data_IF_196374361382
#
_entry.id   IF_196374361382
#
_cell.length_a   1.000
_cell.length_b   1.000
_cell.length_c   1.000
_cell.angle_alpha   90.00
_cell.angle_beta   90.00
_cell.angle_gamma   90.00
#
_symmetry.space_group_name_H-M   'P 1'
#
loop_
_entity.id
_entity.type
_entity.pdbx_description
1 polymer ?
#
# COMPACT_ATOMS: atom_id res chain seq x y z
N UNK A 1 8.06 12.63 2.44
CA UNK A 1 6.58 13.07 2.17
C UNK A 1 5.97 13.67 3.52
N UNK A 2 5.05 14.85 3.12
CA UNK A 2 4.53 15.71 4.34
C UNK A 2 2.65 15.40 4.51
N UNK A 3 2.60 15.15 5.95
CA UNK A 3 1.28 15.30 5.95
C UNK A 3 0.44 16.25 7.20
N UNK A 4 -0.38 17.00 6.88
CA UNK A 4 -0.91 17.45 7.70
C UNK A 4 -2.06 17.06 8.72
N UNK A 5 -2.42 16.98 9.76
CA UNK A 5 -3.52 16.25 10.94
C UNK A 5 -3.78 17.18 11.56
N UNK A 6 -5.16 17.39 11.40
CA UNK A 6 -5.72 18.61 11.95
C UNK A 6 -7.31 19.19 11.13
N UNK A 7 -7.81 19.74 12.26
CA UNK A 7 -9.30 21.31 11.88
C UNK A 7 -8.04 22.16 12.58
N UNK A 8 -9.40 23.76 12.51
CA UNK A 8 -8.61 24.92 12.68
C UNK A 8 -7.83 25.08 13.77
N UNK A 9 -7.95 24.76 15.29
CA UNK A 9 -6.95 24.40 16.79
C UNK A 9 -6.08 23.56 16.75
N UNK A 10 -5.51 22.68 16.11
CA UNK A 10 -4.83 21.53 16.24
C UNK A 10 -3.92 20.92 14.93
N UNK A 11 -3.50 21.57 14.16
CA UNK A 11 -2.22 21.52 12.84
C UNK A 11 -0.95 20.24 13.76
N UNK A 12 -1.13 19.12 13.00
CA UNK A 12 0.46 18.55 13.45
C UNK A 12 1.02 18.30 12.43
N UNK A 13 2.33 19.05 12.07
CA UNK A 13 2.76 18.28 10.36
C UNK A 13 3.94 17.23 10.86
N UNK A 14 3.80 15.93 10.43
CA UNK A 14 4.69 15.10 9.93
C UNK A 14 5.13 14.81 8.39
N UNK A 15 6.48 14.92 9.04
CA UNK A 15 7.69 14.87 7.52
C UNK A 15 8.13 13.46 7.85
N UNK A 16 7.54 12.36 7.21
CA UNK A 16 8.18 11.08 6.94
C UNK A 16 9.62 11.18 5.33
N UNK A 17 10.52 10.52 6.08
CA UNK A 17 11.29 10.14 5.31
C UNK A 17 12.67 8.93 5.69
N UNK A 18 13.39 8.47 4.14
CA UNK A 18 13.67 7.20 4.34
C UNK A 18 14.73 6.92 3.33
N UNK A 19 15.97 6.66 3.76
CA UNK A 19 17.04 6.17 2.69
C UNK A 19 17.06 4.70 2.53
N UNK A 20 17.79 4.00 1.32
CA UNK A 20 17.91 2.99 1.41
C UNK A 20 18.60 2.10 1.76
N UNK A 21 18.49 0.85 3.13
CA UNK A 21 19.67 0.78 3.77
C UNK A 21 19.35 1.69 5.27
N UNK A 22 18.84 2.88 5.36
CA UNK A 22 19.05 3.42 6.42
C UNK A 22 18.01 3.73 7.54
N UNK A 23 16.96 3.25 7.34
CA UNK A 23 15.72 3.09 7.68
C UNK A 23 14.64 4.61 7.59
N UNK A 24 13.37 4.13 8.34
CA UNK A 24 12.50 4.96 7.96
C UNK A 24 12.41 6.12 8.98
N UNK A 25 11.57 7.35 9.20
CA UNK A 25 11.81 7.83 9.76
C UNK A 25 10.51 9.40 10.18
N UNK A 26 9.74 8.96 10.82
CA UNK A 26 8.59 10.37 11.07
C UNK A 26 9.55 11.21 11.99
N UNK A 27 9.19 12.57 11.82
CA UNK A 27 10.01 13.74 12.58
C UNK A 27 10.84 13.21 12.80
N UNK A 28 12.16 12.97 12.39
CA UNK A 28 13.07 12.13 12.61
C UNK A 28 13.64 11.45 13.84
N UNK A 29 12.43 11.03 14.19
CA UNK A 29 12.29 9.54 15.29
C UNK A 29 12.19 8.04 13.91
N UNK A 30 12.58 7.29 14.37
CA UNK A 30 12.78 5.87 13.46
C UNK A 30 11.55 5.43 13.96
N UNK A 31 10.98 4.67 12.85
CA UNK A 31 9.77 4.52 12.61
C UNK A 31 9.83 2.34 12.32
N UNK A 32 8.97 2.09 12.83
CA UNK A 32 8.88 0.75 12.17
C UNK A 32 7.03 0.02 11.98
N UNK A 33 7.25 -0.48 11.74
CA UNK A 33 5.90 -1.24 10.60
C UNK A 33 5.27 -2.20 12.02
N UNK A 34 3.56 -1.86 12.20
CA UNK A 34 3.32 -2.89 13.55
C UNK A 34 3.51 -4.25 12.99
N UNK A 35 3.25 -4.88 14.45
CA UNK A 35 3.63 -6.41 15.09
C UNK A 35 2.14 -7.04 15.32
N UNK A 36 1.13 -6.73 14.43
CA UNK A 36 0.00 -7.28 14.53
C UNK A 36 0.22 -8.27 13.73
N UNK A 37 -0.38 -9.79 13.86
CA UNK A 37 0.30 -10.85 13.57
C UNK A 37 -1.77 -11.71 13.11
N UNK A 38 -2.95 -11.08 12.95
CA UNK A 38 -4.07 -11.12 13.16
C UNK A 38 -4.88 -10.43 12.39
N UNK A 39 -5.54 -10.96 11.18
CA UNK A 39 -6.13 -9.85 10.06
C UNK A 39 -7.70 -9.30 11.16
N UNK A 40 -8.19 -10.29 12.51
CA UNK A 40 -9.05 -9.75 12.82
C UNK A 40 -8.77 -8.65 14.03
N UNK A 41 -7.22 -8.22 13.95
CA UNK A 41 -6.72 -7.17 15.10
C UNK A 41 -5.91 -5.78 14.36
N UNK A 42 -6.14 -6.20 12.76
CA UNK A 42 -5.60 -5.24 11.99
C UNK A 42 -6.55 -4.46 11.49
N UNK A 43 -6.23 -2.77 10.94
CA UNK A 43 -6.64 -2.19 10.38
C UNK A 43 -6.66 -1.89 9.65
N UNK A 44 -6.80 -1.60 8.36
CA UNK A 44 -6.65 -1.73 6.98
C UNK A 44 -7.02 -0.46 5.93
N UNK A 45 -6.17 -0.33 4.95
CA UNK A 45 -6.23 0.94 3.50
C UNK A 45 -6.59 0.53 2.33
N UNK A 46 -7.15 1.12 2.15
CA UNK A 46 -7.23 1.51 0.88
C UNK A 46 -7.94 2.23 -0.34
N UNK A 47 -7.20 2.79 -0.87
CA UNK A 47 -7.85 3.14 -1.95
C UNK A 47 -8.88 2.87 -3.38
N UNK A 48 -9.77 3.50 -3.98
CA UNK A 48 -10.57 3.07 -5.36
C UNK A 48 -10.18 4.38 -6.48
N UNK A 49 -10.05 3.53 -7.21
CA UNK A 49 -9.68 4.31 -8.93
C UNK A 49 -11.50 5.14 -9.10
N UNK A 50 -10.74 6.08 -10.02
CA UNK A 50 -11.98 6.96 -10.43
C UNK A 50 -13.30 5.96 -11.55
N UNK A 51 -12.59 5.64 -12.10
CA UNK A 51 -13.18 4.76 -13.03
C UNK A 51 -13.86 3.31 -12.44
N UNK A 52 -15.10 3.24 -12.67
CA UNK A 52 -16.33 1.73 -12.33
C UNK A 52 -16.10 1.02 -12.86
N UNK A 53 -15.15 0.39 -12.91
CA UNK A 53 -14.96 -0.98 -14.07
C UNK A 53 -15.06 -2.04 -13.00
N UNK A 54 -14.43 -3.19 -13.55
CA UNK A 54 -14.03 -4.60 -13.22
C UNK A 54 -13.36 -4.93 -12.18
N UNK A 55 -12.29 -4.10 -12.19
CA UNK A 55 -11.14 -3.46 -11.27
C UNK A 55 -11.48 -2.50 -10.29
N UNK A 56 -12.73 -1.96 -10.33
CA UNK A 56 -13.20 -1.32 -9.25
C UNK A 56 -14.18 -2.15 -8.50
N UNK A 57 -14.84 -3.05 -9.26
CA UNK A 57 -16.22 -3.77 -8.45
C UNK A 57 -15.25 -5.34 -7.79
N UNK A 58 -14.23 -5.25 -8.12
CA UNK A 58 -13.36 -5.98 -7.67
C UNK A 58 -13.06 -5.77 -6.32
N UNK A 59 -12.56 -4.30 -6.44
CA UNK A 59 -11.51 -3.60 -4.85
C UNK A 59 -12.78 -3.30 -4.05
N UNK A 60 -14.14 -3.16 -4.44
CA UNK A 60 -15.27 -3.48 -3.57
C UNK A 60 -15.63 -4.27 -2.73
N UNK A 61 -15.35 -5.62 -3.34
CA UNK A 61 -15.62 -7.10 -3.00
C UNK A 61 -14.61 -6.97 -1.73
N UNK A 62 -13.38 -6.67 -2.19
CA UNK A 62 -11.95 -6.68 -1.10
C UNK A 62 -12.11 -6.62 -0.14
N UNK A 63 -12.42 -4.76 -0.26
CA UNK A 63 -13.20 -3.97 1.01
C UNK A 63 -14.10 -4.09 1.68
N UNK A 64 -15.07 -4.99 1.18
CA UNK A 64 -16.55 -5.60 1.63
C UNK A 64 -15.64 -6.37 2.86
N UNK A 65 -15.21 -7.58 2.07
CA UNK A 65 -14.55 -8.52 2.83
C UNK A 65 -13.32 -8.47 4.07
N UNK A 66 -12.69 -7.43 3.68
CA UNK A 66 -11.88 -7.26 5.01
C UNK A 66 -12.41 -6.06 5.99
N UNK A 67 -13.60 -5.27 5.62
CA UNK A 67 -14.20 -5.39 6.86
C UNK A 67 -14.37 -5.68 7.27
N UNK A 68 -15.84 -7.39 6.98
CA UNK A 68 -16.18 -8.35 7.78
C UNK A 68 -15.04 -8.91 8.47
N UNK A 69 -13.76 -9.18 8.21
CA UNK A 69 -12.92 -9.85 9.09
C UNK A 69 -12.15 -8.91 10.07
N UNK A 70 -11.69 -7.98 9.52
CA UNK A 70 -10.49 -6.54 10.68
C UNK A 70 -11.57 -5.94 11.28
N UNK A 71 -10.77 -5.04 12.18
CA UNK A 71 -11.04 -3.72 12.89
C UNK A 71 -11.64 -2.57 11.71
N UNK A 72 -11.51 -2.92 10.46
CA UNK A 72 -12.22 -2.50 9.70
C UNK A 72 -11.28 -1.89 8.48
N UNK A 73 -11.53 -1.11 7.50
CA UNK A 73 -11.07 -0.89 6.64
C UNK A 73 -11.15 0.73 6.32
N UNK A 74 -10.49 1.68 5.74
CA UNK A 74 -10.26 3.06 5.60
C UNK A 74 -10.02 3.41 4.15
N UNK A 75 -10.48 4.33 4.08
CA UNK A 75 -10.38 5.20 2.76
C UNK A 75 -9.30 6.77 2.99
N UNK A 76 -8.37 6.86 3.35
CA UNK A 76 -7.86 8.43 3.09
C UNK A 76 -7.86 9.21 1.84
N UNK A 77 -7.80 8.38 0.98
CA UNK A 77 -7.35 9.56 -0.29
C UNK A 77 -5.71 10.18 -0.55
N UNK A 78 -5.19 9.50 0.26
CA UNK A 78 -3.50 9.91 -0.65
C UNK A 78 -3.05 8.79 -0.31
N UNK A 79 -2.44 7.73 -1.27
CA UNK A 79 -1.80 6.86 -1.74
C UNK A 79 -0.08 6.62 -0.51
N UNK A 80 0.25 7.63 -1.09
CA UNK A 80 1.84 7.72 -0.62
C UNK A 80 1.26 8.01 0.93
N UNK A 81 0.68 8.66 1.71
CA UNK A 81 0.57 8.92 3.39
C UNK A 81 -0.25 7.74 3.56
N UNK A 82 -0.98 7.08 2.92
CA UNK A 82 -1.33 5.57 3.74
C UNK A 82 -0.42 4.72 3.43
N UNK A 83 0.96 4.16 2.77
CA UNK A 83 1.83 3.99 2.92
C UNK A 83 2.91 4.12 3.93
N UNK A 84 2.66 5.85 4.24
CA UNK A 84 3.50 6.14 5.15
C UNK A 84 2.90 5.99 7.15
N UNK A 85 1.62 5.75 6.70
CA UNK A 85 0.86 4.97 8.12
C UNK A 85 1.25 3.70 8.14
N UNK A 86 1.10 3.08 7.11
CA UNK A 86 1.87 1.82 7.42
C UNK A 86 3.25 1.45 7.96
N UNK A 87 4.21 2.43 7.53
CA UNK A 87 5.51 2.19 7.39
C UNK A 87 5.57 3.10 9.64
N UNK A 88 4.47 3.68 9.82
CA UNK A 88 4.47 4.25 11.06
C UNK A 88 3.76 2.92 11.92
N UNK A 89 3.24 2.22 11.58
CA UNK A 89 2.28 1.05 11.77
C UNK A 89 1.14 1.39 13.21
N UNK A 90 0.79 2.35 12.16
CA UNK A 90 -0.86 3.17 12.53
C UNK A 90 -2.01 1.68 11.74
N UNK A 91 -1.39 1.66 10.61
CA UNK A 91 -2.37 0.16 10.02
C UNK A 91 -1.57 -0.46 9.37
N UNK A 92 -2.13 -1.95 9.57
CA UNK A 92 -1.23 -2.98 8.74
C UNK A 92 -1.01 -2.86 7.66
N UNK A 93 -2.09 -2.56 6.43
CA UNK A 93 -1.63 -2.55 5.24
C UNK A 93 -2.38 -1.83 4.18
N UNK A 94 -2.16 -1.54 3.05
CA UNK A 94 -2.35 -1.06 1.78
C UNK A 94 -2.47 -1.61 0.83
N UNK A 95 -3.75 -1.59 -0.07
CA UNK A 95 -3.75 -1.92 -1.27
C UNK A 95 -4.52 -1.21 -2.25
N UNK A 96 -4.28 -1.25 -3.37
CA UNK A 96 -4.67 -0.16 -4.11
C UNK A 96 -4.30 -0.93 -6.41
N UNK A 97 -5.15 -0.75 -7.11
CA UNK A 97 -5.03 -0.90 -8.40
C UNK A 97 -5.04 0.39 -9.26
N UNK A 98 -4.11 0.93 -10.19
CA UNK A 98 -3.99 1.50 -10.77
C UNK A 98 -3.07 2.94 -10.50
N UNK A 99 -2.38 2.34 -9.26
CA UNK A 99 -1.56 3.95 -8.85
C UNK A 99 -0.16 4.13 -10.19
N UNK A 100 -0.47 5.83 -10.08
CA UNK A 100 0.82 6.10 -10.64
C UNK A 100 2.33 5.55 -10.02
N UNK A 101 3.20 5.66 -10.68
CA UNK A 101 4.70 5.54 -9.94
C UNK A 101 5.07 6.67 -8.83
N UNK A 102 4.37 7.65 -9.51
CA UNK A 102 5.02 8.89 -8.38
C UNK A 102 4.00 8.72 -7.00
N UNK A 103 2.83 8.35 -6.98
CA UNK A 103 2.39 8.06 -5.76
C UNK A 103 2.54 6.63 -4.69
N UNK A 104 3.71 6.32 -5.60
CA UNK A 104 4.34 4.98 -4.77
C UNK A 104 5.55 4.82 -4.45
N UNK A 105 6.51 5.64 -5.31
CA UNK A 105 7.76 5.88 -5.07
C UNK A 105 8.45 5.84 -3.64
N UNK A 106 7.51 6.99 -3.08
CA UNK A 106 8.01 7.06 -1.58
C UNK A 106 7.65 6.71 -0.96
N UNK A 107 6.51 5.86 -0.97
CA UNK A 107 5.46 5.47 0.41
C UNK A 107 6.24 3.97 0.10
N UNK A 108 6.41 2.90 -1.00
CA UNK A 108 7.24 2.19 -1.06
C UNK A 108 8.57 1.58 0.24
N UNK A 109 9.76 2.74 -0.23
CA UNK A 109 10.65 2.85 0.13
C UNK A 109 10.63 3.13 1.66
N UNK A 110 9.65 3.69 2.10
CA UNK A 110 8.86 4.06 3.62
C UNK A 110 8.53 2.72 4.22
N UNK A 111 7.76 1.72 3.18
CA UNK A 111 7.45 0.56 4.08
C UNK A 111 8.59 -0.20 4.18
N UNK A 112 9.34 -0.56 2.99
CA UNK A 112 10.50 -1.67 3.14
C UNK A 112 11.58 -0.84 4.10
N UNK A 113 11.92 0.22 4.55
CA UNK A 113 12.44 0.57 5.14
C UNK A 113 12.61 0.49 6.61
N UNK A 114 10.38 0.39 7.09
CA UNK A 114 9.65 0.57 8.20
C UNK A 114 10.02 -1.61 8.36
N UNK A 115 10.49 -2.01 7.72
CA UNK A 115 10.66 -3.59 8.21
C UNK A 115 9.39 -4.37 7.78
N UNK A 116 8.55 -3.56 6.45
CA UNK A 116 6.96 -4.12 6.05
C UNK A 116 7.42 -4.87 4.27
N UNK A 117 6.70 -5.51 3.99
CA UNK A 117 6.52 -5.93 2.92
C UNK A 117 5.82 -5.66 1.56
N UNK A 118 6.35 -5.54 0.24
CA UNK A 118 5.42 -4.93 -0.60
C UNK A 118 5.57 -6.04 -1.69
N UNK A 119 4.30 -6.59 -2.39
CA UNK A 119 4.27 -6.92 -3.94
C UNK A 119 3.57 -6.52 -4.86
N UNK A 120 3.28 -6.98 -5.94
CA UNK A 120 1.89 -7.03 -6.69
C UNK A 120 0.69 -7.44 -5.97
N UNK A 121 -0.45 -7.23 -6.50
CA UNK A 121 -1.93 -7.73 -5.78
C UNK A 121 -2.04 -9.29 -5.90
N UNK A 122 -1.63 -9.66 -7.31
CA UNK A 122 -1.18 -10.71 -7.42
C UNK A 122 -0.42 -11.62 -6.82
N UNK A 123 0.42 -10.88 -5.93
CA UNK A 123 1.93 -11.61 -5.38
C UNK A 123 3.12 -11.41 -5.79
N UNK A 124 3.17 -11.10 -7.19
CA UNK A 124 4.34 -10.72 -7.93
C UNK A 124 5.75 -9.85 -7.47
N UNK A 125 6.75 -9.64 -7.33
CA UNK A 125 7.96 -9.27 -7.49
C UNK A 125 7.48 -7.55 -7.55
N UNK A 126 7.08 -6.72 -6.80
CA UNK A 126 6.97 -4.79 -7.07
C UNK A 126 7.56 -4.48 -8.15
N UNK A 127 7.18 -3.77 -8.79
CA UNK A 127 8.31 -2.65 -9.71
C UNK A 127 7.42 -1.05 -9.13
N UNK A 128 8.26 -0.22 -9.04
CA UNK A 128 7.39 1.15 -9.24
C UNK A 128 6.72 1.69 -10.47
N UNK A 129 6.71 0.98 -11.57
CA UNK A 129 6.33 0.99 -12.69
C UNK A 129 4.66 -0.06 -12.80
N UNK A 130 4.87 -0.48 -11.88
CA UNK A 130 3.73 -1.83 -11.80
C UNK A 130 2.34 -0.87 -11.16
N UNK A 131 1.00 -1.37 -11.97
CA UNK A 131 -0.12 -1.16 -11.65
C UNK A 131 -1.24 -1.17 -10.83
N UNK A 132 0.00 -2.41 -9.91
CA UNK A 132 -0.59 -2.78 -8.79
C UNK A 132 0.27 -3.03 -7.10
N UNK A 133 -0.19 -2.49 -6.01
CA UNK A 133 0.58 -2.68 -4.72
C UNK A 133 -0.04 -3.41 -4.09
N UNK A 134 0.64 -4.26 -3.03
CA UNK A 134 0.14 -4.41 -1.89
C UNK A 134 1.31 -4.37 -1.01
N UNK A 135 1.48 -3.44 0.56
CA UNK A 135 2.02 -3.12 1.23
C UNK A 135 1.13 -3.19 2.51
N UNK A 136 2.44 -4.32 3.52
CA UNK A 136 1.99 -4.14 4.66
C UNK A 136 2.73 -4.45 5.77
N UNK A 137 2.49 -4.76 7.02
CA UNK A 137 4.05 -4.88 7.92
C UNK A 137 4.66 -5.99 7.95
N UNK A 138 4.57 -7.08 6.58
CA UNK A 138 5.57 -7.83 6.78
C UNK A 138 4.96 -9.20 7.38
N UNK A 139 4.53 -9.04 8.36
CA UNK A 139 3.87 -9.82 9.63
C UNK A 139 2.30 -10.62 9.01
N UNK A 140 1.45 -9.67 8.24
CA UNK A 140 0.63 -10.41 7.78
C UNK A 140 0.14 -10.09 6.11
N UNK A 141 1.31 -10.15 5.54
CA UNK A 141 1.46 -10.14 3.85
C UNK A 141 0.73 -11.35 3.38
N UNK A 142 1.24 -12.87 3.61
CA UNK A 142 1.32 -13.85 2.89
C UNK A 142 -0.76 -14.06 3.06
N UNK A 143 -1.04 -13.69 4.99
CA UNK A 143 -2.59 -13.90 5.06
C UNK A 143 -3.62 -12.93 4.03
N UNK A 144 -2.71 -11.74 3.56
CA UNK A 144 -3.57 -10.45 2.96
C UNK A 144 -3.40 -11.39 1.84
N UNK A 145 -2.06 -11.36 1.11
CA UNK A 145 -2.47 -11.60 -0.36
C UNK A 145 -3.05 -13.56 -0.88
N UNK A 146 -3.50 -14.11 0.27
CA UNK A 146 -4.04 -15.52 -0.13
C UNK A 146 -6.15 -14.90 -0.61
N UNK A 147 -6.06 -13.63 -0.30
CA UNK A 147 -7.41 -13.03 -0.38
C UNK A 147 -7.33 -12.38 -1.65
N UNK A 148 -6.59 -11.57 -1.66
CA UNK A 148 -6.08 -10.03 -2.81
C UNK A 148 -5.57 -11.14 -4.31
N UNK A 149 -5.00 -11.92 -4.13
CA UNK A 149 -4.33 -12.86 -5.38
C UNK A 149 -5.29 -13.32 -6.38
N UNK A 150 -6.10 -14.19 -5.83
CA UNK A 150 -7.22 -14.98 -6.63
C UNK A 150 -8.06 -13.84 -7.33
N UNK A 151 -8.56 -12.60 -6.90
CA UNK A 151 -9.69 -11.55 -7.71
C UNK A 151 -8.85 -11.52 -8.19
N UNK A 152 -7.44 -10.01 -7.98
CA UNK A 152 -6.63 -10.27 -8.97
C UNK A 152 -6.05 -10.85 -10.18
N UNK A 153 -6.01 -11.86 -10.24
CA UNK A 153 -5.29 -13.34 -10.87
C UNK A 153 -6.50 -13.20 -12.23
N UNK A 154 -8.11 -13.11 -11.43
CA UNK A 154 -9.73 -13.49 -12.08
C UNK A 154 -9.10 -11.98 -12.88
N UNK A 155 -9.00 -11.29 -12.88
CA UNK A 155 -8.82 -9.54 -13.47
C UNK A 155 -7.36 -9.81 -14.26
N UNK A 156 -6.76 -10.49 -14.67
CA UNK A 156 -5.78 -10.62 -15.68
C UNK A 156 -6.46 -11.73 -16.48
N UNK A 157 -7.07 -12.32 -16.25
CA UNK A 157 -8.02 -13.67 -16.88
C UNK A 157 -8.49 -12.69 -17.80
N UNK A 158 -9.22 -11.66 -17.72
CA UNK A 158 -9.96 -10.75 -18.24
C UNK A 158 -9.76 -9.95 -18.80
N UNK A 159 -8.40 -10.03 -19.39
CA UNK A 159 -7.81 -8.95 -20.29
C UNK A 159 -7.28 -7.67 -19.63
N UNK A 160 -7.33 -7.73 -18.57
CA UNK A 160 -7.64 -6.18 -17.34
C UNK A 160 -5.77 -6.17 -17.04
N UNK A 161 -5.63 -4.74 -18.13
CA UNK A 161 -4.02 -4.18 -18.40
C UNK A 161 -3.60 -4.02 -16.85
N UNK A 162 -2.34 -5.10 -16.50
CA UNK A 162 -1.51 -4.82 -15.53
C UNK A 162 -0.18 -4.90 -15.87
N UNK A 163 0.18 -4.12 -17.30
CA UNK A 163 1.43 -4.14 -17.97
C UNK A 163 2.20 -2.98 -17.17
N UNK A 164 3.46 -2.79 -16.76
CA UNK A 164 3.92 -1.66 -16.31
C UNK A 164 3.84 -0.53 -17.32
N UNK A 165 3.52 0.65 -16.63
CA UNK A 165 3.72 1.80 -16.73
C UNK A 165 4.65 2.17 -17.69
N UNK A 166 4.66 3.35 -18.13
CA UNK A 166 6.58 3.97 -19.13
C UNK A 166 7.34 3.41 -18.04
N UNK A 167 8.09 2.82 -18.15
CA UNK A 167 9.60 2.12 -17.95
C UNK A 167 10.84 2.28 -18.98
N UNK A 168 11.54 3.43 -18.57
CA UNK A 168 12.68 3.96 -19.09
C UNK A 168 13.36 2.69 -19.54
N UNK A 169 13.97 3.11 -20.83
CA UNK A 169 14.83 1.55 -21.18
C UNK A 169 16.06 1.16 -20.59
N UNK A 170 16.53 2.43 -19.93
CA UNK A 170 17.89 1.84 -18.97
C UNK A 170 18.10 2.11 -17.68
N UNK A 171 16.68 2.12 -16.81
CA UNK A 171 15.88 1.87 -16.00
C UNK A 171 15.96 0.58 -15.05
N UNK A 172 17.08 0.21 -14.49
CA UNK A 172 17.64 -0.55 -13.50
C UNK A 172 16.59 -0.92 -12.42
N UNK A 173 15.79 -2.01 -12.45
CA UNK A 173 14.83 -2.18 -11.25
C UNK A 173 15.59 -3.42 -10.30
N UNK A 174 16.54 -4.04 -10.90
CA UNK A 174 17.02 -4.93 -9.99
C UNK A 174 18.18 -4.77 -9.58
N UNK A 175 18.47 -4.55 -8.17
CA UNK A 175 19.71 -4.32 -7.37
C UNK A 175 20.08 -5.86 -6.79
#
# INVERSE_FOLDING_TARGET
>A
MVEFVGGPMAWNTRTFSATAGGGAFCNGQRIHASQTDTVERSLLVTGFGYEHDDAWSTNIELFKEFTDVSRGVRRLGAAAVDMCHVALGIVEAYWEYRLKPWDMAAGVLMVEEAGGTVTCMDGNKFCVFDRSVLVSNGVLHSKLLERIAPPTEKLISKGFDFSPWFKPENYHTDF
#
